data_IF_512693877427
#
_entry.id   IF_512693877427
#
_cell.length_a   1.000
_cell.length_b   1.000
_cell.length_c   1.000
_cell.angle_alpha   90.00
_cell.angle_beta   90.00
_cell.angle_gamma   90.00
#
_symmetry.space_group_name_H-M   'P 1'
#
loop_
_entity.id
_entity.type
_entity.pdbx_description
1 polymer ?
#
# COMPACT_ATOMS: atom_id res chain seq x y z
N UNK A 1 28.63 -30.69 66.93
CA UNK A 1 27.09 -29.27 66.95
C UNK A 1 27.01 -28.94 65.69
N UNK A 2 25.83 -29.14 64.77
CA UNK A 2 25.37 -28.58 63.88
C UNK A 2 25.39 -27.16 63.25
N UNK A 3 25.55 -26.81 62.37
CA UNK A 3 25.29 -25.47 61.98
C UNK A 3 23.58 -24.73 62.25
N UNK A 4 23.22 -23.95 62.80
CA UNK A 4 21.96 -23.40 63.20
C UNK A 4 21.83 -21.97 61.86
N UNK A 5 20.41 -21.85 61.91
CA UNK A 5 20.10 -20.60 61.09
C UNK A 5 20.31 -20.23 59.42
N UNK A 6 21.19 -19.25 59.26
CA UNK A 6 21.43 -18.75 57.78
C UNK A 6 21.97 -19.67 57.51
N UNK A 7 22.98 -19.73 57.43
CA UNK A 7 24.14 -20.66 57.15
C UNK A 7 23.57 -22.17 56.89
N UNK A 8 22.81 -22.67 57.95
CA UNK A 8 22.57 -24.05 57.62
C UNK A 8 21.12 -24.23 56.52
N UNK A 9 20.55 -23.07 56.67
CA UNK A 9 19.23 -23.03 55.50
C UNK A 9 19.74 -23.15 54.26
N UNK A 10 20.80 -22.07 53.89
CA UNK A 10 21.08 -21.60 52.56
C UNK A 10 22.48 -22.74 52.26
N UNK A 11 23.49 -23.87 52.87
CA UNK A 11 23.99 -24.72 52.56
C UNK A 11 22.67 -25.83 52.13
N UNK A 12 22.11 -25.92 52.62
CA UNK A 12 20.89 -26.84 52.47
C UNK A 12 20.03 -26.93 51.21
N UNK A 13 19.41 -25.65 51.08
CA UNK A 13 19.03 -25.31 50.31
C UNK A 13 19.75 -25.39 48.62
N UNK A 14 20.97 -24.86 48.73
CA UNK A 14 21.87 -25.38 47.52
C UNK A 14 22.15 -26.48 46.85
N UNK A 15 22.08 -27.47 48.02
CA UNK A 15 22.25 -28.76 48.27
C UNK A 15 20.86 -29.12 47.65
N UNK A 16 19.36 -29.10 47.65
CA UNK A 16 18.36 -29.23 47.02
C UNK A 16 18.49 -29.06 46.24
N UNK A 17 18.99 -27.90 45.46
CA UNK A 17 18.74 -27.08 44.35
C UNK A 17 20.03 -28.27 42.71
N UNK A 18 20.73 -28.32 43.41
CA UNK A 18 21.63 -29.31 43.27
C UNK A 18 21.10 -31.16 42.65
N UNK A 19 20.59 -30.97 43.76
CA UNK A 19 20.00 -32.02 43.55
C UNK A 19 18.75 -32.67 42.63
N UNK A 20 17.86 -31.47 42.89
CA UNK A 20 16.78 -31.05 41.75
C UNK A 20 17.17 -31.61 40.51
N UNK A 21 18.31 -30.62 40.30
CA UNK A 21 18.34 -30.38 38.82
C UNK A 21 19.00 -31.45 38.04
N UNK A 22 19.88 -32.30 38.71
CA UNK A 22 20.04 -33.64 38.42
C UNK A 22 19.02 -34.85 38.33
N UNK A 23 18.40 -34.61 39.35
CA UNK A 23 17.12 -35.47 39.57
C UNK A 23 15.92 -35.22 38.31
N UNK A 24 15.65 -33.95 37.99
CA UNK A 24 14.88 -33.81 37.04
C UNK A 24 14.98 -33.17 35.89
N UNK A 25 16.79 -32.81 35.51
CA UNK A 25 17.32 -31.75 34.10
C UNK A 25 16.83 -30.89 33.97
N UNK A 26 15.84 -29.98 35.07
CA UNK A 26 15.41 -29.26 34.87
C UNK A 26 16.50 -27.74 35.89
N UNK A 27 16.87 -26.78 34.88
CA UNK A 27 17.46 -25.64 35.54
C UNK A 27 17.14 -24.67 36.27
N UNK A 28 17.49 -24.47 37.66
CA UNK A 28 16.93 -23.57 38.32
C UNK A 28 17.33 -22.12 38.47
N UNK A 29 17.54 -20.98 37.92
CA UNK A 29 18.13 -19.72 37.55
C UNK A 29 17.74 -19.51 38.87
N UNK A 30 19.38 -18.75 39.75
CA UNK A 30 19.06 -18.56 41.13
C UNK A 30 19.16 -16.65 40.93
N UNK A 31 18.40 -16.11 41.02
CA UNK A 31 17.82 -15.01 40.85
C UNK A 31 16.67 -14.27 41.64
N UNK A 32 15.99 -13.19 41.73
CA UNK A 32 15.40 -12.40 42.77
C UNK A 32 14.02 -12.99 42.11
N UNK A 33 13.88 -13.57 41.16
CA UNK A 33 12.50 -13.95 40.53
C UNK A 33 11.96 -15.06 41.48
N UNK A 34 11.15 -15.36 42.47
CA UNK A 34 10.34 -16.21 42.91
C UNK A 34 9.80 -17.17 41.95
N UNK A 35 9.39 -16.96 40.86
CA UNK A 35 8.91 -18.06 39.88
C UNK A 35 10.16 -18.98 39.56
N UNK A 36 11.47 -18.57 39.25
CA UNK A 36 12.43 -19.81 39.22
C UNK A 36 12.77 -20.96 40.37
N UNK A 37 11.77 -20.47 41.62
CA UNK A 37 12.32 -21.66 42.51
C UNK A 37 10.76 -22.14 42.56
N UNK A 38 9.76 -22.03 41.96
CA UNK A 38 8.40 -22.96 42.32
C UNK A 38 8.31 -24.63 42.23
N UNK A 39 9.15 -24.44 41.31
CA UNK A 39 8.77 -26.26 41.12
C UNK A 39 9.79 -26.85 42.01
N UNK A 40 10.67 -26.61 42.66
CA UNK A 40 11.80 -26.81 44.08
C UNK A 40 10.69 -26.81 45.20
N UNK A 41 10.02 -25.47 45.00
CA UNK A 41 9.20 -25.39 46.43
C UNK A 41 8.35 -26.41 46.17
N UNK A 42 7.28 -26.56 44.88
CA UNK A 42 6.08 -27.93 45.04
C UNK A 42 6.75 -29.41 45.27
N UNK A 43 8.27 -29.28 45.16
CA UNK A 43 8.85 -30.65 45.27
C UNK A 43 8.95 -30.64 46.79
N UNK A 44 9.38 -29.83 47.31
CA UNK A 44 10.23 -29.40 49.24
C UNK A 44 8.67 -29.57 49.99
N UNK A 45 7.23 -29.39 49.25
CA UNK A 45 6.27 -28.88 50.08
C UNK A 45 5.54 -30.10 49.67
N UNK A 46 5.81 -31.35 49.62
CA UNK A 46 5.00 -32.55 49.33
C UNK A 46 5.78 -33.79 50.26
N UNK A 47 6.87 -33.03 50.84
CA UNK A 47 7.23 -33.57 51.79
C UNK A 47 7.28 -33.41 53.00
N UNK A 48 7.13 -31.67 52.95
CA UNK A 48 6.51 -30.93 54.19
C UNK A 48 5.53 -31.26 54.84
N UNK A 49 4.31 -31.28 54.34
CA UNK A 49 3.20 -31.40 54.23
C UNK A 49 3.05 -33.15 54.79
N UNK A 50 4.03 -33.94 55.23
CA UNK A 50 4.38 -35.39 55.68
C UNK A 50 5.04 -35.43 56.75
N UNK A 51 5.02 -34.12 57.32
CA UNK A 51 6.35 -34.07 58.40
C UNK A 51 4.95 -34.64 59.73
N UNK A 52 3.55 -34.11 59.46
CA UNK A 52 2.66 -34.39 60.89
C UNK A 52 2.71 -36.20 61.37
N UNK A 53 3.28 -36.83 59.92
CA UNK A 53 3.46 -38.08 60.26
C UNK A 53 4.58 -38.96 60.31
N UNK A 54 5.91 -38.45 59.87
CA UNK A 54 6.86 -38.70 59.78
C UNK A 54 8.12 -38.90 60.43
N UNK A 55 7.39 -38.06 61.85
CA UNK A 55 8.42 -37.63 62.91
C UNK A 55 9.21 -39.22 63.37
N UNK A 56 8.32 -40.05 63.69
CA UNK A 56 8.96 -40.79 64.20
C UNK A 56 10.34 -42.02 63.06
N UNK A 57 9.77 -41.46 61.90
CA UNK A 57 10.34 -42.32 60.86
C UNK A 57 11.88 -41.94 60.17
N UNK A 58 11.66 -40.87 60.71
CA UNK A 58 12.71 -40.08 59.66
C UNK A 58 13.68 -39.04 60.77
N UNK A 59 13.11 -39.12 62.08
CA UNK A 59 13.74 -38.32 63.63
C UNK A 59 13.70 -36.83 63.45
N UNK A 60 13.02 -36.00 63.21
CA UNK A 60 12.59 -34.77 63.69
C UNK A 60 11.76 -34.43 64.58
N UNK A 61 11.72 -33.57 64.72
CA UNK A 61 10.44 -32.58 65.67
C UNK A 61 9.23 -32.78 65.12
N UNK A 62 7.90 -33.44 66.07
CA UNK A 62 6.76 -33.98 66.01
C UNK A 62 6.21 -32.45 65.67
N UNK A 63 5.36 -32.68 64.38
CA UNK A 63 4.71 -31.20 64.14
C UNK A 63 3.20 -31.51 64.07
N UNK A 64 2.38 -30.63 64.26
CA UNK A 64 0.51 -30.93 64.36
C UNK A 64 0.53 -31.49 62.99
N UNK A 65 -0.76 -32.07 63.22
CA UNK A 65 -1.63 -32.32 61.84
C UNK A 65 -2.32 -30.70 61.24
N UNK A 66 -2.37 -30.84 59.75
CA UNK A 66 -3.42 -30.10 59.62
C UNK A 66 -4.75 -30.35 58.82
N UNK A 67 -5.61 -29.77 59.98
CA UNK A 67 -6.79 -30.41 59.71
C UNK A 67 -7.46 -30.39 58.54
N UNK A 68 -6.97 -29.16 57.79
CA UNK A 68 -7.94 -28.69 56.27
C UNK A 68 -6.94 -29.27 55.32
N UNK A 69 -5.61 -30.34 55.50
CA UNK A 69 -4.71 -31.21 54.31
C UNK A 69 -5.48 -31.45 53.31
N UNK A 70 -6.69 -31.94 53.73
CA UNK A 70 -7.23 -32.46 52.29
C UNK A 70 -8.35 -31.51 51.17
N UNK A 71 -8.12 -30.32 52.23
CA UNK A 71 -9.13 -28.96 51.13
C UNK A 71 -7.89 -28.36 50.33
N UNK A 72 -7.23 -28.06 50.96
CA UNK A 72 -6.75 -27.03 50.50
C UNK A 72 -5.21 -27.58 49.35
N UNK A 73 -5.31 -26.75 48.88
CA UNK A 73 -4.16 -26.83 47.44
C UNK A 73 -2.72 -26.18 47.54
N UNK A 74 -1.84 -26.51 46.72
CA UNK A 74 -0.91 -25.43 46.86
C UNK A 74 -1.10 -24.59 46.15
N UNK A 75 -0.33 -23.42 46.99
CA UNK A 75 0.10 -23.14 48.23
C UNK A 75 -0.37 -22.79 49.61
N UNK A 76 -1.48 -23.53 49.85
CA UNK A 76 -2.39 -22.94 50.90
C UNK A 76 -2.29 -24.20 52.13
N UNK A 77 -1.93 -25.41 51.88
CA UNK A 77 -1.52 -26.10 52.88
C UNK A 77 -0.83 -25.51 54.36
N UNK A 78 -0.78 -25.85 55.53
CA UNK A 78 0.10 -25.60 56.43
C UNK A 78 1.42 -25.22 56.38
N UNK A 79 2.06 -26.16 56.02
CA UNK A 79 3.27 -26.57 55.69
C UNK A 79 3.93 -26.50 54.40
N UNK A 80 2.83 -25.83 53.42
CA UNK A 80 3.66 -25.73 51.90
C UNK A 80 5.06 -24.57 51.97
N UNK A 81 5.77 -24.68 51.08
CA UNK A 81 7.18 -24.31 51.23
C UNK A 81 6.64 -23.35 49.49
N UNK A 82 6.76 -21.70 49.24
CA UNK A 82 6.53 -20.94 48.64
C UNK A 82 7.93 -20.75 47.81
N UNK A 83 8.02 -20.60 46.27
CA UNK A 83 9.28 -20.03 46.01
C UNK A 83 10.10 -18.72 46.03
N UNK A 84 9.00 -17.56 46.91
CA UNK A 84 8.94 -16.98 47.87
C UNK A 84 9.88 -17.41 48.77
N UNK A 85 9.90 -18.08 49.80
CA UNK A 85 10.74 -18.71 51.27
C UNK A 85 11.51 -19.24 50.91
N UNK A 86 12.16 -20.01 49.69
CA UNK A 86 13.37 -20.41 49.08
C UNK A 86 14.53 -19.23 48.44
N UNK A 87 13.90 -18.30 47.84
CA UNK A 87 14.56 -17.27 47.52
C UNK A 87 15.00 -16.35 48.55
N UNK A 88 14.18 -15.78 49.63
CA UNK A 88 14.05 -14.98 50.38
C UNK A 88 15.50 -15.76 51.47
N UNK A 89 15.44 -17.17 51.66
CA UNK A 89 16.36 -18.01 52.45
C UNK A 89 17.75 -18.01 51.64
N UNK A 90 18.22 -18.23 50.29
CA UNK A 90 19.24 -18.19 49.67
C UNK A 90 19.71 -16.84 49.49
N UNK A 91 19.20 -15.55 49.34
CA UNK A 91 19.39 -14.17 49.34
C UNK A 91 20.03 -14.42 50.88
N UNK A 92 19.59 -15.14 51.64
CA UNK A 92 20.29 -14.42 53.45
C UNK A 92 19.64 -14.06 54.09
N UNK A 93 18.14 -13.25 53.60
CA UNK A 93 17.18 -12.36 54.37
C UNK A 93 16.28 -13.09 55.50
N UNK A 94 16.42 -14.57 55.51
CA UNK A 94 15.76 -14.82 56.54
C UNK A 94 16.78 -15.30 57.51
N UNK A 95 16.95 -14.66 59.01
CA UNK A 95 17.77 -15.09 60.09
C UNK A 95 18.01 -16.28 60.62
N UNK A 96 16.02 -16.29 61.05
CA UNK A 96 15.87 -17.47 61.73
C UNK A 96 15.08 -18.67 60.73
N UNK A 97 15.29 -19.35 60.05
CA UNK A 97 14.34 -20.36 58.96
C UNK A 97 13.41 -20.98 60.02
N UNK A 98 12.44 -21.16 59.09
CA UNK A 98 10.94 -22.01 59.52
C UNK A 98 12.23 -23.56 59.89
N UNK A 99 11.26 -24.58 61.14
CA UNK A 99 11.70 -25.60 61.49
C UNK A 99 11.85 -26.44 60.17
N UNK A 100 10.33 -26.83 59.71
CA UNK A 100 9.63 -27.36 58.78
C UNK A 100 10.58 -27.13 57.62
N UNK A 101 11.00 -26.11 57.14
CA UNK A 101 11.60 -26.00 55.25
C UNK A 101 13.06 -26.65 55.47
N UNK A 102 13.83 -26.38 57.13
CA UNK A 102 14.65 -27.01 57.33
C UNK A 102 14.82 -28.55 57.21
N UNK A 103 13.97 -29.32 58.26
CA UNK A 103 13.58 -30.58 59.02
C UNK A 103 13.21 -31.06 56.88
N UNK A 104 12.55 -30.74 55.95
CA UNK A 104 12.01 -30.87 54.92
C UNK A 104 13.64 -30.96 54.16
N UNK A 105 14.87 -30.19 53.58
CA UNK A 105 15.55 -30.41 52.77
C UNK A 105 16.62 -30.94 53.94
N UNK A 106 16.81 -31.71 55.27
CA UNK A 106 17.06 -32.83 56.20
C UNK A 106 16.49 -34.40 55.27
N UNK A 107 15.56 -33.73 55.21
CA UNK A 107 14.88 -35.52 54.32
C UNK A 107 15.07 -35.96 53.60
N UNK A 108 14.37 -34.47 52.12
CA UNK A 108 14.90 -34.46 51.00
C UNK A 108 16.83 -35.08 50.54
N UNK A 109 17.42 -34.50 51.20
CA UNK A 109 18.74 -34.63 50.83
C UNK A 109 19.14 -36.49 51.33
N UNK A 110 18.92 -36.50 52.68
CA UNK A 110 19.61 -37.28 53.13
C UNK A 110 18.41 -38.58 54.06
N UNK A 111 17.34 -38.34 53.61
CA UNK A 111 16.15 -39.34 54.00
C UNK A 111 16.46 -39.52 55.45
N UNK A 112 16.63 -38.44 56.43
CA UNK A 112 16.64 -38.26 57.35
C UNK A 112 16.10 -36.79 58.13
N UNK A 113 15.83 -36.92 59.15
CA UNK A 113 14.97 -35.57 60.17
C UNK A 113 16.36 -34.82 60.20
N UNK A 114 16.37 -33.64 61.13
CA UNK A 114 17.57 -32.87 61.54
C UNK A 114 18.10 -33.42 62.86
N UNK A 115 17.24 -34.09 63.60
CA UNK A 115 17.63 -34.40 64.83
C UNK A 115 18.02 -36.01 65.05
N UNK A 116 17.82 -36.42 63.81
CA UNK A 116 18.47 -37.79 63.04
C UNK A 116 19.75 -37.97 63.07
N UNK A 117 19.89 -36.68 61.67
CA UNK A 117 21.35 -36.42 61.44
C UNK A 117 22.47 -35.82 62.12
N UNK A 118 21.80 -35.60 63.37
CA UNK A 118 22.79 -34.54 64.44
C UNK A 118 23.38 -36.00 65.43
N UNK A 119 22.81 -37.01 65.23
CA UNK A 119 23.26 -38.02 65.90
C UNK A 119 24.21 -39.02 65.08
N UNK A 120 24.29 -39.15 63.54
CA UNK A 120 25.11 -39.54 62.76
C UNK A 120 25.09 -38.64 61.40
N UNK A 121 26.20 -37.57 61.72
CA UNK A 121 26.17 -36.61 60.67
C UNK A 121 26.99 -37.48 59.28
N UNK A 122 25.98 -37.37 58.12
CA UNK A 122 26.88 -37.72 57.23
C UNK A 122 27.68 -36.75 56.14
N UNK A 123 26.99 -35.42 56.00
CA UNK A 123 27.67 -34.02 55.73
C UNK A 123 28.74 -33.33 56.54
N UNK A 124 30.37 -33.38 56.45
CA UNK A 124 31.23 -32.53 57.62
C UNK A 124 30.47 -31.58 57.06
N UNK A 125 29.94 -30.93 56.03
CA UNK A 125 30.28 -29.40 55.67
C UNK A 125 29.14 -28.83 56.66
N UNK A 126 27.69 -29.59 57.48
CA UNK A 126 27.39 -29.13 58.17
C UNK A 126 27.50 -29.19 59.91
N UNK A 127 28.51 -29.59 59.93
CA UNK A 127 29.04 -29.79 61.33
C UNK A 127 29.61 -28.43 61.52
N UNK A 128 29.48 -27.84 62.82
CA UNK A 128 30.23 -26.47 63.24
C UNK A 128 31.39 -27.09 63.78
N UNK A 129 32.20 -26.93 62.95
CA UNK A 129 33.64 -26.41 63.66
C UNK A 129 33.93 -25.54 65.03
N UNK A 130 34.34 -26.04 65.94
CA UNK A 130 34.77 -24.78 67.09
C UNK A 130 36.13 -23.76 67.02
N UNK A 131 36.20 -24.14 65.72
CA UNK A 131 37.36 -22.99 65.30
C UNK A 131 36.98 -22.38 63.89
N UNK A 132 36.06 -21.69 63.90
CA UNK A 132 35.86 -20.40 62.78
C UNK A 132 35.59 -19.43 63.06
N UNK A 133 36.00 -19.07 64.10
CA UNK A 133 36.40 -17.54 64.00
C UNK A 133 38.09 -17.95 63.70
N UNK A 134 38.20 -16.74 62.67
CA UNK A 134 39.42 -16.72 61.97
C UNK A 134 40.07 -17.83 60.85
N UNK A 135 39.27 -18.26 60.01
CA UNK A 135 39.87 -18.58 58.67
C UNK A 135 39.48 -18.32 57.40
N UNK A 136 39.58 -16.79 57.31
CA UNK A 136 39.08 -16.24 55.91
C UNK A 136 39.95 -17.03 55.09
N UNK A 137 39.11 -17.20 53.81
CA UNK A 137 40.30 -17.25 52.25
C UNK A 137 41.11 -16.40 52.67
N UNK A 138 42.43 -15.70 52.64
CA UNK A 138 43.41 -15.22 52.53
C UNK A 138 43.06 -13.72 52.25
N UNK A 139 42.64 -12.76 53.19
CA UNK A 139 42.22 -11.45 52.42
C UNK A 139 43.15 -10.40 51.29
N UNK A 140 44.49 -11.30 51.34
CA UNK A 140 45.39 -10.94 50.38
C UNK A 140 44.96 -11.85 49.05
N UNK A 141 44.14 -13.02 49.15
CA UNK A 141 43.95 -13.60 47.77
C UNK A 141 42.51 -13.27 47.18
N UNK A 142 41.55 -12.37 48.37
CA UNK A 142 40.56 -12.07 47.63
C UNK A 142 40.52 -10.49 47.39
N UNK A 143 41.36 -10.04 47.70
CA UNK A 143 41.84 -8.13 47.10
C UNK A 143 42.36 -8.63 45.94
N UNK A 144 43.70 -9.60 45.54
CA UNK A 144 44.43 -9.79 44.10
C UNK A 144 43.10 -10.49 43.54
N UNK A 145 42.19 -11.53 43.67
CA UNK A 145 41.24 -11.92 42.67
C UNK A 145 40.49 -10.77 42.00
N UNK A 146 40.06 -9.82 43.28
CA UNK A 146 39.13 -8.63 43.06
C UNK A 146 40.15 -7.12 42.26
N UNK A 147 41.26 -7.02 42.78
CA UNK A 147 42.13 -6.20 41.49
C UNK A 147 42.22 -6.95 40.24
N UNK A 148 42.43 -8.09 39.75
CA UNK A 148 42.78 -8.98 38.49
C UNK A 148 41.40 -8.63 37.80
N UNK A 149 40.05 -9.25 38.63
CA UNK A 149 38.74 -8.56 37.63
C UNK A 149 38.79 -7.25 37.37
N UNK A 150 38.82 -6.40 38.25
CA UNK A 150 38.87 -4.81 38.15
C UNK A 150 39.86 -4.65 36.70
N UNK A 151 40.89 -5.09 36.97
CA UNK A 151 41.78 -4.90 35.98
C UNK A 151 41.06 -5.45 34.81
N UNK A 152 40.99 -6.92 34.39
CA UNK A 152 39.96 -7.83 33.37
C UNK A 152 39.19 -6.69 32.66
N UNK A 153 37.98 -6.19 34.14
CA UNK A 153 37.01 -5.74 33.35
C UNK A 153 36.71 -4.20 32.40
N UNK A 154 38.25 -3.69 32.99
CA UNK A 154 38.98 -2.19 32.67
C UNK A 154 38.83 -2.69 31.47
N UNK A 155 39.80 -3.64 30.91
CA UNK A 155 40.34 -4.36 29.74
C UNK A 155 39.08 -4.67 28.46
N UNK A 156 38.34 -5.30 29.21
CA UNK A 156 37.68 -5.57 28.31
C UNK A 156 36.15 -4.34 28.07
N UNK A 157 36.28 -3.62 28.63
CA UNK A 157 35.32 -2.75 28.33
C UNK A 157 35.96 -1.66 27.24
N UNK A 158 37.62 -1.29 27.47
CA UNK A 158 38.44 -0.63 26.66
C UNK A 158 38.64 -1.36 25.20
N UNK A 159 38.51 -2.69 25.00
CA UNK A 159 38.59 -3.55 24.30
C UNK A 159 37.30 -3.42 23.43
N UNK A 160 36.09 -3.27 24.16
CA UNK A 160 34.63 -3.44 23.43
C UNK A 160 34.36 -1.31 23.18
N UNK A 161 34.36 -0.92 23.84
CA UNK A 161 34.83 0.85 23.09
C UNK A 161 35.80 0.89 22.41
N UNK A 162 37.24 -0.21 22.32
CA UNK A 162 37.66 0.19 20.96
C UNK A 162 37.15 -0.68 19.60
N UNK A 163 36.46 -1.52 19.96
CA UNK A 163 35.69 -2.54 18.37
C UNK A 163 34.56 -1.42 17.98
N UNK A 164 33.80 -1.06 19.12
CA UNK A 164 32.40 -0.08 18.48
C UNK A 164 33.15 1.35 18.17
N UNK A 165 33.84 2.02 18.36
CA UNK A 165 34.72 3.12 17.65
C UNK A 165 34.85 2.72 16.04
N UNK A 166 36.05 1.76 16.13
CA UNK A 166 36.51 0.94 14.68
C UNK A 166 35.28 0.66 13.77
N UNK A 167 33.94 0.14 14.30
CA UNK A 167 32.97 0.10 13.54
C UNK A 167 32.14 1.20 13.32
N UNK A 168 31.85 1.96 14.36
CA UNK A 168 31.54 3.24 13.78
C UNK A 168 31.99 4.00 12.70
N UNK A 169 33.77 4.17 12.81
CA UNK A 169 34.42 4.79 11.54
C UNK A 169 34.45 4.17 10.58
N UNK A 170 33.92 2.46 10.60
CA UNK A 170 33.93 2.35 9.10
C UNK A 170 32.41 2.15 8.62
N UNK A 171 31.34 2.18 9.64
CA UNK A 171 29.69 2.68 8.86
C UNK A 171 29.87 3.85 8.99
N UNK A 172 30.88 4.56 9.07
CA UNK A 172 30.67 5.99 8.62
C UNK A 172 31.81 6.68 7.38
N UNK A 173 32.70 5.62 7.09
CA UNK A 173 33.17 5.76 5.53
C UNK A 173 32.83 5.16 4.57
N UNK A 174 31.71 4.97 4.71
CA UNK A 174 30.47 3.99 3.89
C UNK A 174 29.38 4.89 3.42
N UNK A 175 28.74 5.19 4.99
CA UNK A 175 27.35 5.64 4.83
C UNK A 175 27.33 7.44 4.45
N UNK A 176 28.60 7.82 4.44
CA UNK A 176 28.90 9.10 4.25
C UNK A 176 29.15 9.29 2.87
N UNK A 177 29.83 8.83 2.00
CA UNK A 177 29.85 8.55 0.59
C UNK A 177 28.45 8.04 -0.22
N UNK A 178 27.73 7.15 0.92
CA UNK A 178 26.61 7.15 0.04
C UNK A 178 25.89 8.27 -0.10
N UNK A 179 25.64 8.74 1.13
CA UNK A 179 24.65 9.91 1.38
C UNK A 179 25.10 10.61 0.48
N UNK A 180 26.15 11.36 -0.30
CA UNK A 180 26.83 12.35 -1.13
C UNK A 180 26.47 11.74 -1.95
N UNK A 181 26.22 10.33 -2.61
CA UNK A 181 26.03 9.95 -3.91
C UNK A 181 24.56 9.74 -4.19
N UNK A 182 23.40 9.43 -3.23
CA UNK A 182 21.70 10.10 -2.90
C UNK A 182 21.96 10.96 -3.38
N UNK A 183 22.75 11.88 -2.72
CA UNK A 183 22.25 13.55 -2.65
C UNK A 183 22.53 13.92 -3.70
N UNK A 184 23.75 13.45 -5.04
CA UNK A 184 23.78 13.78 -6.34
C UNK A 184 22.85 13.37 -7.18
N UNK A 185 22.22 12.03 -6.78
CA UNK A 185 21.40 11.27 -7.94
C UNK A 185 20.26 12.42 -7.82
N UNK A 186 19.82 12.43 -6.02
CA UNK A 186 18.05 13.11 -5.95
C UNK A 186 18.57 14.56 -6.54
N UNK A 187 19.35 15.50 -6.65
CA UNK A 187 19.62 16.50 -7.63
C UNK A 187 19.66 16.11 -9.25
N UNK A 188 20.40 15.26 -9.51
CA UNK A 188 19.97 15.03 -10.98
C UNK A 188 18.61 14.79 -11.62
N UNK A 189 18.41 13.75 -10.97
CA UNK A 189 17.07 13.88 -11.17
C UNK A 189 15.88 15.28 -10.95
N UNK A 190 16.19 15.71 -10.24
CA UNK A 190 14.92 17.08 -9.77
C UNK A 190 15.68 17.73 -10.89
N UNK A 191 16.54 17.73 -11.47
CA UNK A 191 17.10 18.85 -12.43
C UNK A 191 16.49 18.30 -13.58
N UNK A 192 16.82 16.96 -14.28
CA UNK A 192 16.06 16.22 -15.21
C UNK A 192 14.32 16.59 -15.35
N UNK A 193 13.80 16.59 -14.12
CA UNK A 193 12.40 17.04 -14.03
C UNK A 193 12.19 18.30 -14.19
N UNK A 194 12.65 18.89 -13.58
CA UNK A 194 12.64 20.45 -14.06
C UNK A 194 12.79 20.81 -15.29
N UNK A 195 14.16 20.49 -16.07
CA UNK A 195 14.37 20.32 -17.58
C UNK A 195 13.03 20.26 -18.62
N UNK A 196 12.02 18.51 -18.15
CA UNK A 196 11.47 18.28 -18.65
C UNK A 196 10.12 18.85 -18.79
N UNK A 197 9.66 19.23 -17.11
CA UNK A 197 8.57 20.44 -17.32
C UNK A 197 8.67 21.87 -18.30
N UNK A 198 9.89 22.36 -17.98
CA UNK A 198 10.08 22.99 -18.64
C UNK A 198 10.07 23.29 -20.45
N UNK A 199 10.23 21.77 -20.69
CA UNK A 199 10.25 21.93 -22.18
C UNK A 199 8.85 21.46 -22.41
N UNK A 200 7.90 21.04 -21.52
CA UNK A 200 6.47 20.82 -21.96
C UNK A 200 6.11 21.96 -21.63
N UNK A 201 6.28 22.95 -20.95
CA UNK A 201 5.20 24.33 -20.70
C UNK A 201 5.73 25.25 -22.28
N UNK A 202 7.28 24.99 -22.61
CA UNK A 202 7.43 25.78 -24.41
C UNK A 202 6.63 24.96 -24.97
N UNK A 203 6.67 23.75 -25.41
CA UNK A 203 5.72 23.15 -26.38
C UNK A 203 4.18 23.95 -26.12
N UNK A 204 3.61 23.46 -25.17
CA UNK A 204 2.46 23.89 -24.50
C UNK A 204 2.32 25.68 -25.00
N UNK A 205 3.26 26.42 -25.00
CA UNK A 205 2.99 27.88 -25.10
C UNK A 205 3.36 27.55 -26.86
N UNK A 206 4.84 27.32 -27.23
CA UNK A 206 4.70 27.15 -28.82
C UNK A 206 3.39 26.94 -29.76
N UNK A 207 2.53 25.76 -29.16
CA UNK A 207 1.96 25.16 -29.91
C UNK A 207 0.55 25.36 -29.50
N UNK A 208 0.35 26.35 -28.71
CA UNK A 208 -0.99 27.09 -27.71
C UNK A 208 -1.47 25.95 -27.99
N UNK A 209 -1.84 24.91 -26.95
CA UNK A 209 -2.08 23.89 -26.38
C UNK A 209 -2.46 23.83 -25.01
N UNK A 210 -4.21 24.39 -25.14
CA UNK A 210 -4.74 24.33 -23.99
C UNK A 210 -4.29 25.70 -23.21
N UNK A 211 -4.09 26.60 -23.86
CA UNK A 211 -3.99 28.27 -23.32
C UNK A 211 -4.80 28.33 -22.84
N UNK A 212 -6.19 27.88 -22.94
CA UNK A 212 -7.42 28.71 -22.17
C UNK A 212 -7.57 27.96 -21.29
N UNK A 213 -7.98 28.83 -19.94
CA UNK A 213 -8.77 28.08 -18.97
C UNK A 213 -9.83 28.46 -18.79
N UNK A 214 -10.75 26.70 -18.93
CA UNK A 214 -11.67 26.38 -19.26
C UNK A 214 -12.79 26.76 -17.79
N UNK A 215 -13.95 27.40 -18.00
CA UNK A 215 -14.41 27.14 -16.72
C UNK A 215 -15.62 26.08 -16.83
N UNK A 216 -16.05 26.01 -15.36
CA UNK A 216 -16.97 24.76 -15.40
C UNK A 216 -18.10 24.85 -16.10
N UNK A 217 -18.97 25.96 -16.78
CA UNK A 217 -20.15 26.17 -17.67
C UNK A 217 -19.39 25.69 -18.91
N UNK A 218 -18.27 26.21 -19.21
CA UNK A 218 -17.94 26.40 -20.60
C UNK A 218 -17.83 24.27 -21.08
N UNK A 219 -17.39 23.54 -19.71
CA UNK A 219 -16.70 22.67 -19.74
C UNK A 219 -18.60 21.97 -20.19
N UNK A 220 -19.44 21.88 -19.43
CA UNK A 220 -20.58 21.60 -19.23
C UNK A 220 -21.08 21.82 -20.55
N UNK A 221 -20.95 22.83 -20.89
CA UNK A 221 -21.46 23.45 -22.28
C UNK A 221 -20.76 22.52 -23.69
N UNK A 222 -19.86 21.86 -24.05
CA UNK A 222 -18.94 21.20 -24.77
C UNK A 222 -19.28 20.05 -24.43
N UNK A 223 -18.92 19.04 -23.61
CA UNK A 223 -19.25 18.17 -23.01
C UNK A 223 -20.56 17.69 -23.11
N UNK A 224 -20.43 16.32 -23.54
CA UNK A 224 -21.64 15.61 -24.61
C UNK A 224 -21.98 14.75 -25.52
N UNK A 225 -22.80 14.16 -26.05
CA UNK A 225 -23.20 13.33 -27.05
C UNK A 225 -23.77 14.91 -28.27
N UNK A 226 -23.31 14.32 -29.34
CA UNK A 226 -23.39 15.37 -30.56
C UNK A 226 -23.83 14.56 -31.39
N UNK A 227 -24.69 15.17 -32.58
CA UNK A 227 -24.76 14.88 -33.81
C UNK A 227 -24.26 15.88 -34.75
N UNK A 228 -23.55 15.61 -35.84
CA UNK A 228 -22.44 16.06 -36.38
C UNK A 228 -23.15 15.73 -38.07
N UNK A 229 -23.49 16.94 -38.68
CA UNK A 229 -23.38 16.53 -40.05
C UNK A 229 -22.66 17.00 -40.94
N UNK A 230 -21.85 16.17 -42.10
CA UNK A 230 -21.17 16.29 -42.81
C UNK A 230 -21.34 16.41 -44.65
N UNK A 231 -21.25 17.20 -45.32
CA UNK A 231 -21.64 17.44 -46.94
C UNK A 231 -20.21 16.87 -47.48
N UNK A 232 -19.29 15.94 -46.62
CA UNK A 232 -18.01 15.59 -48.04
C UNK A 232 -18.09 14.62 -48.58
N UNK A 233 -18.85 14.10 -48.63
CA UNK A 233 -19.52 12.95 -49.92
C UNK A 233 -20.00 13.82 -51.11
N UNK A 234 -20.66 14.62 -51.15
CA UNK A 234 -20.98 16.04 -52.25
C UNK A 234 -19.67 16.20 -52.92
N UNK A 235 -18.13 16.19 -52.52
CA UNK A 235 -16.95 16.64 -53.00
C UNK A 235 -16.13 15.09 -53.52
N UNK A 236 -17.09 13.87 -54.01
CA UNK A 236 -16.56 12.39 -54.53
C UNK A 236 -16.49 12.66 -55.79
N UNK A 237 -15.48 13.06 -56.88
CA UNK A 237 -15.65 12.67 -57.98
C UNK A 237 -16.79 11.29 -58.41
N UNK A 238 -16.25 10.45 -57.89
CA UNK A 238 -16.33 8.83 -58.27
C UNK A 238 -17.92 8.91 -58.40
N UNK A 239 -18.75 9.35 -57.40
CA UNK A 239 -20.22 9.06 -56.59
C UNK A 239 -20.80 10.22 -57.75
N UNK A 240 -21.59 9.55 -58.85
CA UNK A 240 -22.74 10.65 -59.91
C UNK A 240 -24.07 11.00 -59.08
N UNK A 241 -24.13 10.60 -57.66
CA UNK A 241 -25.20 11.52 -56.76
C UNK A 241 -24.56 11.90 -55.97
N UNK A 242 -23.77 12.39 -55.90
CA UNK A 242 -22.98 12.73 -54.60
C UNK A 242 -23.72 14.56 -54.40
N UNK A 243 -23.98 15.26 -55.04
CA UNK A 243 -24.41 16.66 -54.53
C UNK A 243 -25.48 16.55 -53.87
N UNK A 244 -26.19 15.73 -53.50
CA UNK A 244 -26.89 15.92 -52.76
C UNK A 244 -27.31 15.01 -51.83
N UNK A 245 -25.49 14.31 -51.50
CA UNK A 245 -25.50 13.22 -50.17
C UNK A 245 -24.82 13.95 -48.72
N UNK A 246 -25.25 13.62 -47.47
CA UNK A 246 -24.97 14.08 -46.48
C UNK A 246 -24.80 12.89 -45.65
N UNK A 247 -24.13 12.78 -44.31
CA UNK A 247 -24.09 12.05 -43.55
C UNK A 247 -24.05 12.54 -42.41
N UNK A 248 -24.63 12.15 -41.64
CA UNK A 248 -24.94 11.67 -39.97
C UNK A 248 -23.82 11.19 -39.38
N UNK A 249 -23.35 11.59 -38.47
CA UNK A 249 -22.18 10.77 -37.94
C UNK A 249 -22.80 11.43 -35.96
N UNK A 250 -22.46 10.04 -35.41
CA UNK A 250 -22.33 10.60 -33.36
C UNK A 250 -20.83 10.58 -32.95
N UNK A 251 -20.82 11.92 -32.33
CA UNK A 251 -19.60 12.37 -31.75
C UNK A 251 -19.95 12.59 -30.12
N UNK A 252 -19.23 11.78 -29.41
CA UNK A 252 -18.89 12.15 -28.21
C UNK A 252 -17.63 12.77 -28.29
N UNK A 253 -17.90 13.84 -26.62
CA UNK A 253 -16.85 15.02 -26.42
C UNK A 253 -16.91 14.58 -24.89
N UNK A 254 -15.72 14.52 -24.33
CA UNK A 254 -15.56 14.23 -22.87
C UNK A 254 -14.16 14.94 -22.51
N UNK A 255 -14.23 15.42 -21.08
CA UNK A 255 -13.53 16.26 -20.18
C UNK A 255 -12.90 15.45 -19.73
N UNK A 256 -11.36 15.72 -19.53
CA UNK A 256 -10.25 14.78 -18.83
C UNK A 256 -9.13 15.30 -18.77
N UNK A 257 -8.52 15.56 -17.60
CA UNK A 257 -7.15 15.72 -17.16
C UNK A 257 -6.68 17.02 -17.71
N UNK A 258 -7.85 18.19 -18.04
CA UNK A 258 -7.51 19.82 -18.54
C UNK A 258 -7.97 19.88 -20.51
N UNK A 259 -7.92 18.47 -20.86
CA UNK A 259 -8.55 18.79 -22.17
C UNK A 259 -9.78 18.21 -22.75
N UNK A 260 -10.25 17.63 -23.33
CA UNK A 260 -11.37 17.46 -24.40
C UNK A 260 -11.21 16.34 -25.72
N UNK A 261 -11.29 15.10 -24.96
CA UNK A 261 -11.04 14.35 -25.58
C UNK A 261 -12.34 14.06 -26.81
N UNK A 262 -12.18 13.67 -28.10
CA UNK A 262 -13.29 13.54 -29.16
C UNK A 262 -13.55 12.24 -29.91
N UNK A 263 -14.31 11.74 -30.05
CA UNK A 263 -14.52 10.55 -31.04
C UNK A 263 -15.84 11.02 -31.72
N UNK A 264 -15.69 10.82 -32.82
CA UNK A 264 -16.70 10.55 -34.20
C UNK A 264 -16.89 9.32 -34.86
N UNK A 265 -18.46 8.80 -34.41
CA UNK A 265 -19.10 7.85 -35.13
C UNK A 265 -19.25 7.70 -36.52
N UNK A 266 -18.86 7.13 -37.82
CA UNK A 266 -19.06 7.42 -38.92
C UNK A 266 -19.39 6.23 -39.60
N UNK A 267 -20.70 6.50 -40.33
CA UNK A 267 -21.00 5.32 -41.36
C UNK A 267 -19.96 4.58 -41.96
N UNK A 268 -18.73 5.04 -42.35
CA UNK A 268 -17.49 4.08 -43.06
C UNK A 268 -16.50 3.79 -41.90
N UNK A 269 -15.82 5.23 -41.33
CA UNK A 269 -14.85 5.04 -40.10
C UNK A 269 -15.18 6.24 -39.60
N UNK A 270 -14.78 5.48 -37.81
CA UNK A 270 -14.46 6.92 -37.31
C UNK A 270 -13.28 7.38 -36.66
N UNK A 271 -13.33 8.65 -36.15
CA UNK A 271 -12.37 9.43 -35.83
C UNK A 271 -12.21 10.01 -34.54
N UNK A 272 -10.91 9.93 -34.00
CA UNK A 272 -10.50 10.39 -32.81
C UNK A 272 -9.52 11.39 -32.68
N UNK A 273 -9.90 12.39 -31.43
CA UNK A 273 -8.81 13.14 -31.51
C UNK A 273 -8.91 14.09 -30.15
N UNK A 274 -9.35 15.68 -30.40
CA UNK A 274 -9.48 16.51 -29.13
C UNK A 274 -9.99 17.56 -29.73
N UNK A 275 -10.59 18.30 -28.60
CA UNK A 275 -11.63 19.51 -28.56
C UNK A 275 -10.48 20.29 -27.82
N UNK A 276 -9.74 22.12 -27.95
CA UNK A 276 -9.94 22.89 -26.65
C UNK A 276 -10.49 24.28 -27.35
N UNK A 277 -10.96 24.98 -26.23
CA UNK A 277 -11.39 25.87 -26.28
C UNK A 277 -10.17 27.29 -26.54
N UNK A 278 -10.28 27.77 -27.88
CA UNK A 278 -9.45 28.87 -28.32
C UNK A 278 -9.32 30.26 -27.83
N UNK A 279 -11.04 30.74 -27.33
CA UNK A 279 -11.52 31.69 -26.38
C UNK A 279 -13.03 31.62 -26.17
N UNK A 280 -13.73 32.16 -25.39
CA UNK A 280 -15.03 32.04 -25.13
C UNK A 280 -15.93 31.95 -26.39
N UNK A 281 -16.28 30.67 -25.92
CA UNK A 281 -17.56 30.30 -26.99
C UNK A 281 -16.69 29.44 -28.37
N UNK A 282 -15.69 29.53 -28.52
CA UNK A 282 -14.72 29.10 -29.70
C UNK A 282 -13.86 27.88 -29.56
N UNK A 283 -14.51 26.72 -29.69
CA UNK A 283 -13.84 25.85 -29.79
C UNK A 283 -12.93 25.01 -30.97
N UNK A 284 -11.45 24.92 -31.34
CA UNK A 284 -10.91 23.86 -32.17
C UNK A 284 -11.23 22.90 -31.89
N UNK A 285 -11.35 21.64 -33.15
CA UNK A 285 -11.19 20.17 -33.00
C UNK A 285 -10.39 19.47 -33.61
N UNK A 286 -9.23 18.93 -33.22
CA UNK A 286 -8.21 18.31 -34.13
C UNK A 286 -9.08 17.19 -34.01
N UNK A 287 -8.72 16.31 -35.49
CA UNK A 287 -8.90 14.82 -35.38
C UNK A 287 -8.02 14.00 -36.73
N UNK A 288 -9.04 12.66 -36.56
CA UNK A 288 -7.60 12.05 -37.61
C UNK A 288 -8.58 10.27 -37.80
N UNK A 289 -8.64 10.01 -38.87
CA UNK A 289 -9.19 8.37 -38.90
C UNK A 289 -8.67 7.46 -37.79
N UNK A 290 -9.43 6.46 -36.95
CA UNK A 290 -9.16 6.07 -36.14
C UNK A 290 -8.50 4.46 -36.79
N UNK A 291 -7.53 4.62 -36.74
CA UNK A 291 -6.49 3.25 -37.15
C UNK A 291 -5.98 2.15 -36.01
N UNK A 292 -5.23 1.04 -36.33
CA UNK A 292 -4.59 0.57 -35.74
C UNK A 292 -2.92 0.70 -35.79
N UNK A 293 -2.38 1.36 -37.09
CA UNK A 293 -1.47 1.06 -37.02
C UNK A 293 -0.93 2.92 -36.47
N UNK A 294 -1.34 3.22 -35.62
CA UNK A 294 -0.94 4.37 -35.02
C UNK A 294 -0.23 5.91 -35.54
N UNK A 295 -0.51 5.57 -37.48
CA UNK A 295 -0.40 6.56 -37.88
C UNK A 295 -1.65 7.84 -38.60
N UNK A 296 -0.93 8.88 -38.54
CA UNK A 296 -1.85 10.06 -38.39
C UNK A 296 -2.48 9.82 -40.18
N UNK A 297 -3.36 9.60 -40.28
CA UNK A 297 -4.53 9.74 -41.85
C UNK A 297 -5.66 10.55 -41.31
N UNK A 298 -5.70 11.29 -42.85
CA UNK A 298 -6.57 12.34 -43.50
C UNK A 298 -6.68 13.17 -41.84
N UNK A 299 -6.26 13.89 -41.77
CA UNK A 299 -6.25 14.81 -40.22
C UNK A 299 -7.49 15.91 -40.68
N UNK A 300 -7.75 16.24 -39.77
CA UNK A 300 -8.62 17.29 -39.98
C UNK A 300 -8.87 18.39 -38.72
N UNK A 301 -9.18 19.36 -38.96
CA UNK A 301 -9.03 20.93 -38.03
C UNK A 301 -10.31 21.35 -38.33
N UNK A 302 -11.45 21.52 -37.59
CA UNK A 302 -12.54 22.05 -37.49
C UNK A 302 -12.29 23.24 -36.36
N UNK A 303 -12.98 24.60 -37.07
CA UNK A 303 -13.40 25.54 -35.89
C UNK A 303 -14.65 25.69 -35.36
N UNK A 304 -15.42 25.81 -34.54
CA UNK A 304 -16.68 25.40 -33.98
C UNK A 304 -17.14 26.44 -33.37
N UNK A 305 -18.28 27.55 -33.70
CA UNK A 305 -18.69 28.73 -32.62
C UNK A 305 -20.03 28.38 -31.72
N UNK A 306 -20.05 28.02 -30.47
CA UNK A 306 -20.77 27.68 -29.25
C UNK A 306 -22.15 28.66 -29.18
N UNK A 307 -22.59 29.24 -30.06
CA UNK A 307 -23.59 30.39 -30.27
C UNK A 307 -25.03 29.69 -29.62
N UNK A 308 -25.34 29.88 -28.35
CA UNK A 308 -26.25 29.24 -27.71
C UNK A 308 -28.00 29.50 -27.85
N UNK A 309 -27.82 30.86 -28.70
CA UNK A 309 -29.18 30.93 -29.81
C UNK A 309 -29.90 30.12 -30.84
N UNK A 310 -28.96 29.11 -31.26
CA UNK A 310 -29.25 28.46 -32.71
C UNK A 310 -29.24 26.72 -32.03
N UNK A 311 -30.32 25.75 -32.64
CA UNK A 311 -30.08 24.78 -32.69
C UNK A 311 -29.16 24.11 -33.10
N UNK A 312 -28.75 24.21 -34.38
CA UNK A 312 -27.65 23.62 -34.88
C UNK A 312 -26.57 24.50 -35.18
N UNK A 313 -25.08 24.44 -34.41
CA UNK A 313 -24.12 25.05 -34.54
C UNK A 313 -23.28 24.99 -35.91
N UNK A 314 -22.50 25.72 -36.22
CA UNK A 314 -22.25 25.39 -37.74
C UNK A 314 -20.41 25.45 -36.96
N UNK A 315 -19.63 24.32 -38.10
CA UNK A 315 -17.82 24.91 -37.98
C UNK A 315 -17.67 24.99 -39.18
N UNK A 316 -16.78 25.34 -39.14
CA UNK A 316 -16.01 25.69 -40.82
C UNK A 316 -14.75 24.05 -40.34
N UNK A 317 -14.53 23.37 -41.26
CA UNK A 317 -13.63 22.23 -41.15
C UNK A 317 -12.77 21.92 -42.43
N UNK A 318 -11.67 21.95 -42.35
CA UNK A 318 -10.20 21.25 -43.75
C UNK A 318 -10.41 19.77 -43.23
N UNK A 319 -11.04 19.24 -44.61
CA UNK A 319 -11.49 17.84 -44.34
C UNK A 319 -10.90 17.20 -45.90
N UNK A 320 -11.09 15.98 -45.52
CA UNK A 320 -10.94 15.56 -47.14
C UNK A 320 -12.08 14.76 -47.85
N UNK A 321 -11.88 14.68 -48.99
CA UNK A 321 -13.65 14.37 -49.30
C UNK A 321 -13.61 12.95 -49.55
N UNK A 322 -12.39 12.16 -48.97
CA UNK A 322 -12.58 10.76 -49.10
C UNK A 322 -13.01 9.57 -50.33
N UNK A 323 -12.23 10.15 -51.64
CA UNK A 323 -12.43 9.63 -52.62
C UNK A 323 -11.30 8.39 -53.12
N UNK A 324 -11.86 7.89 -53.90
CA UNK A 324 -10.35 6.65 -54.14
C UNK A 324 -9.52 7.28 -54.83
N UNK A 325 -7.55 6.83 -54.58
CA UNK A 325 -6.77 7.05 -55.69
C UNK A 325 -6.54 8.86 -55.75
N UNK A 326 -5.92 9.02 -56.60
CA UNK A 326 -5.67 10.33 -57.15
C UNK A 326 -6.79 11.52 -57.02
N UNK A 327 -7.73 11.09 -57.06
CA UNK A 327 -9.11 11.85 -56.11
C UNK A 327 -9.41 12.54 -54.65
N UNK A 328 -8.66 11.77 -54.30
CA UNK A 328 -8.64 12.29 -52.45
C UNK A 328 -8.36 13.42 -52.69
N UNK A 329 -9.02 14.60 -52.19
CA UNK A 329 -8.62 16.02 -52.21
C UNK A 329 -8.79 16.41 -50.60
N UNK A 330 -7.36 17.32 -50.49
CA UNK A 330 -8.69 18.20 -49.08
C UNK A 330 -9.34 19.27 -49.49
N UNK A 331 -10.52 19.45 -48.92
CA UNK A 331 -11.64 20.40 -49.05
C UNK A 331 -11.47 21.40 -47.47
N UNK A 332 -12.45 22.46 -47.69
CA UNK A 332 -13.42 23.27 -47.12
C UNK A 332 -14.39 22.64 -46.98
N UNK A 333 -14.95 22.47 -45.21
CA UNK A 333 -16.40 22.26 -45.54
C UNK A 333 -16.78 22.70 -44.58
N UNK A 334 -18.55 23.18 -44.38
CA UNK A 334 -18.99 23.67 -43.53
C UNK A 334 -19.72 22.33 -42.84
N UNK A 335 -19.52 21.85 -41.43
CA UNK A 335 -20.18 20.50 -40.19
C UNK A 335 -21.25 21.42 -39.61
N UNK A 336 -22.27 20.64 -39.34
CA UNK A 336 -23.28 21.09 -38.47
C UNK A 336 -23.37 20.14 -37.22
N UNK A 337 -23.45 21.33 -36.23
CA UNK A 337 -23.52 19.87 -34.91
C UNK A 337 -24.81 20.56 -34.22
N UNK A 338 -25.30 19.45 -33.48
CA UNK A 338 -26.48 19.56 -32.71
C UNK A 338 -26.13 19.00 -31.68
N UNK A 339 -26.40 19.80 -30.50
CA UNK A 339 -25.93 18.71 -28.70
C UNK A 339 -27.56 18.01 -28.58
N UNK A 340 -27.13 16.46 -28.32
CA UNK A 340 -27.82 15.93 -27.55
C UNK A 340 -28.67 15.36 -26.49
N UNK A 341 -27.50 15.92 -26.14
CA UNK A 341 -27.80 15.93 -24.50
C UNK A 341 -25.72 15.43 -23.82
N UNK A 342 -26.04 15.39 -22.42
CA UNK A 342 -24.79 14.84 -21.90
C UNK A 342 -24.74 13.65 -21.07
N UNK A 343 -23.54 13.02 -21.17
CA UNK A 343 -22.61 12.19 -20.13
C UNK A 343 -23.66 10.33 -20.98
N UNK A 344 -23.64 9.30 -20.65
CA UNK A 344 -24.07 8.38 -20.83
C UNK A 344 -23.10 7.37 -21.81
N UNK A 345 -23.25 6.15 -22.33
CA UNK A 345 -22.35 5.16 -22.38
C UNK A 345 -22.40 4.66 -24.05
N UNK A 346 -21.61 5.27 -24.66
CA UNK A 346 -22.29 4.62 -26.43
C UNK A 346 -21.40 3.54 -26.56
N UNK A 347 -22.08 2.54 -27.09
CA UNK A 347 -21.93 0.93 -27.97
C UNK A 347 -22.18 1.05 -29.49
N UNK A 348 -21.10 0.07 -29.87
CA UNK A 348 -21.80 0.32 -31.57
C UNK A 348 -21.67 -1.61 -31.20
N UNK A 349 -22.86 -1.13 -32.50
CA UNK A 349 -23.59 -2.58 -32.73
C UNK A 349 -23.33 -3.65 -33.96
N UNK A 350 -21.86 -4.24 -33.56
CA UNK A 350 -21.22 -4.94 -34.25
C UNK A 350 -21.43 -6.48 -34.73
N UNK A 351 -21.83 -7.14 -35.79
CA UNK A 351 -22.04 -8.46 -36.76
C UNK A 351 -23.42 -8.88 -35.81
N UNK A 352 -24.47 -7.93 -36.16
CA UNK A 352 -26.07 -8.10 -35.96
C UNK A 352 -26.81 -8.30 -37.53
N UNK A 353 -27.95 -8.88 -37.44
CA UNK A 353 -28.16 -8.67 -38.69
C UNK A 353 -28.91 -7.59 -39.10
N UNK A 354 -29.81 -7.04 -38.06
CA UNK A 354 -30.08 -5.19 -38.25
C UNK A 354 -28.77 -4.72 -38.63
N UNK A 355 -27.53 -4.66 -38.47
CA UNK A 355 -26.42 -4.49 -38.89
C UNK A 355 -26.30 -4.60 -40.44
N UNK A 356 -26.49 -5.72 -40.86
CA UNK A 356 -25.95 -6.58 -42.17
C UNK A 356 -27.04 -6.12 -42.88
N UNK A 357 -28.42 -6.31 -42.84
CA UNK A 357 -29.34 -5.58 -43.36
C UNK A 357 -29.54 -4.32 -43.40
N UNK A 358 -29.13 -3.03 -42.97
CA UNK A 358 -29.39 -2.04 -42.67
C UNK A 358 -28.14 -1.13 -43.69
N UNK A 359 -27.13 -1.80 -44.03
CA UNK A 359 -25.68 -1.19 -44.98
C UNK A 359 -25.35 -0.17 -44.26
N UNK A 360 -25.51 0.11 -42.51
CA UNK A 360 -25.14 1.12 -42.01
C UNK A 360 -24.62 1.09 -40.84
N UNK A 361 -23.71 1.62 -40.14
CA UNK A 361 -23.19 1.98 -38.71
C UNK A 361 -24.61 2.28 -37.59
N UNK A 362 -24.65 1.34 -36.51
CA UNK A 362 -25.48 0.94 -35.90
C UNK A 362 -24.94 1.49 -34.20
N UNK A 363 -25.49 2.66 -33.88
CA UNK A 363 -24.55 3.21 -32.27
C UNK A 363 -26.09 3.29 -31.33
N UNK A 364 -25.62 3.01 -30.40
CA UNK A 364 -26.77 3.12 -28.86
C UNK A 364 -26.00 3.77 -27.97
N UNK A 365 -26.99 4.66 -27.86
CA UNK A 365 -26.57 5.48 -26.64
C UNK A 365 -27.37 5.29 -25.28
N UNK A 366 -26.81 4.16 -24.34
CA UNK A 366 -27.21 4.80 -22.73
C UNK A 366 -27.02 5.63 -22.18
N UNK A 367 -28.06 6.38 -22.02
CA UNK A 367 -28.29 7.83 -21.83
C UNK A 367 -28.54 7.39 -19.91
N UNK A 368 -27.87 8.50 -18.89
CA UNK A 368 -28.08 8.50 -18.03
C UNK A 368 -29.21 7.87 -17.47
N UNK A 369 -30.65 8.11 -17.87
CA UNK A 369 -32.07 7.67 -17.86
C UNK A 369 -32.09 6.52 -17.38
N UNK A 370 -31.67 5.40 -18.22
CA UNK A 370 -31.38 4.06 -18.95
C UNK A 370 -32.36 3.72 -19.60
N UNK A 371 -32.72 4.83 -20.57
CA UNK A 371 -33.26 5.12 -22.10
C UNK A 371 -32.43 5.09 -23.16
N UNK A 372 -32.63 4.02 -23.75
CA UNK A 372 -31.48 3.84 -24.91
C UNK A 372 -32.07 4.39 -26.20
N UNK A 373 -31.24 5.41 -26.72
CA UNK A 373 -31.60 5.70 -28.29
C UNK A 373 -30.20 5.30 -29.05
N UNK A 374 -31.28 4.45 -30.19
CA UNK A 374 -30.04 4.04 -31.79
C UNK A 374 -30.00 5.10 -32.75
N UNK A 375 -28.87 4.92 -33.23
CA UNK A 375 -28.44 6.41 -34.29
C UNK A 375 -28.02 5.13 -35.45
N UNK A 376 -28.46 5.00 -36.40
CA UNK A 376 -28.13 4.54 -37.68
C UNK A 376 -27.87 5.30 -38.58
N UNK A 377 -26.21 4.85 -38.69
CA UNK A 377 -25.35 6.28 -39.21
C UNK A 377 -24.95 5.71 -40.54
N UNK A 378 -25.53 6.66 -41.33
CA UNK A 378 -25.23 5.88 -43.24
C UNK A 378 -25.17 7.51 -44.16
N UNK A 379 -24.83 7.61 -45.29
CA UNK A 379 -24.68 8.30 -46.19
C UNK A 379 -26.26 8.25 -46.83
N UNK A 380 -27.22 9.57 -46.40
CA UNK A 380 -28.40 9.69 -47.04
C UNK A 380 -28.35 10.89 -48.33
N UNK A 381 -29.86 11.02 -48.51
CA UNK A 381 -29.67 11.93 -49.62
C UNK A 381 -30.48 13.30 -48.77
N UNK A 382 -29.71 14.69 -49.36
CA UNK A 382 -30.02 16.36 -48.05
C UNK A 382 -31.63 16.00 -48.76
N UNK A 383 -32.27 15.94 -49.40
CA UNK A 383 -33.72 15.84 -49.20
C UNK A 383 -34.01 15.57 -48.21
N UNK A 384 -33.65 14.21 -48.17
CA UNK A 384 -34.24 13.11 -47.31
C UNK A 384 -34.31 13.65 -45.69
N UNK A 385 -33.55 14.84 -45.25
CA UNK A 385 -33.47 15.67 -44.35
C UNK A 385 -35.08 16.50 -43.97
N UNK A 386 -35.51 16.16 -43.43
CA UNK A 386 -36.77 17.07 -43.04
C UNK A 386 -36.71 18.53 -42.54
N UNK A 387 -35.62 18.61 -42.05
CA UNK A 387 -35.54 19.88 -41.35
C UNK A 387 -34.92 21.00 -42.37
N UNK A 388 -35.56 21.77 -42.66
CA UNK A 388 -35.07 22.91 -43.83
C UNK A 388 -33.77 23.85 -43.22
N UNK A 389 -33.91 24.19 -42.24
CA UNK A 389 -32.64 25.04 -41.65
C UNK A 389 -31.52 23.77 -41.77
N UNK A 390 -30.86 22.72 -41.47
CA UNK A 390 -30.43 21.85 -41.19
C UNK A 390 -30.33 21.98 -42.83
N UNK A 391 -31.04 21.77 -44.30
CA UNK A 391 -30.57 21.44 -45.24
C UNK A 391 -30.09 22.49 -46.19
N UNK A 392 -30.42 23.67 -45.53
CA UNK A 392 -29.95 24.99 -45.70
C UNK A 392 -27.89 25.04 -45.63
N UNK A 393 -28.02 24.57 -44.20
CA UNK A 393 -26.68 24.92 -43.66
C UNK A 393 -25.55 23.99 -44.61
N UNK A 394 -26.61 22.81 -45.01
CA UNK A 394 -25.28 21.49 -45.63
C UNK A 394 -25.61 21.19 -46.99
N UNK A 395 -25.91 22.56 -47.54
CA UNK A 395 -26.07 22.05 -49.24
C UNK A 395 -25.09 21.94 -49.68
N UNK A 396 -24.74 22.12 -51.27
CA UNK A 396 -23.22 21.87 -51.97
C UNK A 396 -22.49 23.62 -51.91
N UNK A 397 -23.70 24.76 -51.65
CA UNK A 397 -22.45 25.72 -50.77
C UNK A 397 -21.85 25.53 -50.02
N UNK A 398 -22.02 24.63 -49.05
CA UNK A 398 -21.52 24.15 -48.05
C UNK A 398 -19.48 23.98 -48.03
N UNK A 399 -19.66 23.39 -49.34
CA UNK A 399 -18.15 23.03 -49.72
C UNK A 399 -17.48 24.08 -50.38
N UNK A 400 -16.29 24.36 -50.02
CA UNK A 400 -14.73 25.08 -50.72
C UNK A 400 -13.94 23.49 -51.40
N UNK A 401 -13.92 23.62 -52.47
CA UNK A 401 -12.37 22.94 -53.14
C UNK A 401 -11.37 23.97 -53.02
N UNK A 402 -10.39 23.24 -52.25
CA UNK A 402 -8.77 23.58 -52.23
C UNK A 402 -8.59 24.21 -53.71
N UNK A 403 -8.54 23.40 -54.95
CA UNK A 403 -8.35 23.77 -56.16
C UNK A 403 -9.54 23.43 -56.82
N UNK A 404 -9.95 25.60 -57.23
CA UNK A 404 -10.95 25.50 -57.74
C UNK A 404 -11.30 24.69 -59.27
N UNK A 405 -12.30 24.00 -59.94
CA UNK A 405 -12.49 23.48 -61.13
C UNK A 405 -12.39 24.56 -62.15
N UNK A 406 -11.79 24.53 -63.21
CA UNK A 406 -11.61 25.86 -64.61
C UNK A 406 -13.50 25.75 -64.75
N UNK A 407 -14.01 27.23 -64.39
CA UNK A 407 -15.17 27.43 -65.25
C UNK A 407 -16.30 27.22 -63.63
N UNK A 408 -15.79 26.88 -62.55
CA UNK A 408 -16.37 27.01 -61.00
C UNK A 408 -16.82 28.66 -60.59
N UNK A 409 -16.90 29.48 -61.40
CA UNK A 409 -17.41 30.87 -60.91
C UNK A 409 -18.48 31.02 -59.07
N UNK A 410 -17.68 31.67 -58.19
CA UNK A 410 -18.77 31.30 -57.47
C UNK A 410 -20.06 32.64 -56.75
N UNK A 411 -19.83 33.49 -57.61
CA UNK A 411 -21.06 33.79 -58.80
C UNK A 411 -20.80 34.58 -59.77
N UNK A 412 -21.15 34.44 -60.94
CA UNK A 412 -21.71 35.86 -62.02
C UNK A 412 -22.75 36.25 -61.55
N UNK A 413 -22.67 37.43 -60.91
CA UNK A 413 -24.22 38.15 -60.90
C UNK A 413 -24.26 38.99 -62.58
N UNK A 414 -24.82 38.15 -63.14
CA UNK A 414 -25.53 38.73 -64.56
C UNK A 414 -25.79 40.13 -63.48
N UNK A 415 -25.75 41.04 -64.93
CA UNK A 415 -26.62 42.42 -64.83
C UNK A 415 -27.88 42.36 -65.24
N UNK A 416 -28.66 43.37 -63.96
CA UNK A 416 -29.95 43.46 -64.36
C UNK A 416 -30.61 43.72 -65.63
#
# INVERSE_FOLDING_TARGET
MLKKGKEEIIYLLNKAIEKFQVDTGKLIIQNTNRKNYEELAIALSEISNRLPETASAFGHIPYEADPQKEKAEYPFRKYDITGGQIKDALMGLVANPRSFLVDTCYVYLYQMGRQAFEQNPIDPALIASKENDEIGKDSYSIITENQQLKFKLANLKKETEATILKKLGFYRMIFIPLCIVFLITAIYTLNLYRQSENKWETIQNDFNLIPYKVSQAEIDELEGVWICYTSSPQARLSDPNRYHKVVANLVEIKYKNGYFAYHRYGASFDHIGYAQFESPNLVSIHSQIKNNDKKVEYPRHSLLSLDKKEEYLSAISASWNFDAGANNRIIGIREVYKKLGKGGRIEEVINTPANASCQCKIIKWHQPKQSIQTFYLKNMFLDSLKNPTLSNLINENSILLKDPEAGLILNKKSPE
#
